data_IF_732226605646
#
_entry.id   IF_732226605646
#
_cell.length_a   1.000
_cell.length_b   1.000
_cell.length_c   1.000
_cell.angle_alpha   90.00
_cell.angle_beta   90.00
_cell.angle_gamma   90.00
#
_symmetry.space_group_name_H-M   'P 1'
#
loop_
_entity.id
_entity.type
_entity.pdbx_description
1 polymer ?
#
# COMPACT_ATOMS: atom_id res chain seq x y z
N UNK A 1 -17.14 -7.84 -11.97
CA UNK A 1 -16.01 -7.97 -12.09
C UNK A 1 -15.76 -8.59 -11.23
N UNK A 2 -15.23 -9.45 -11.29
CA UNK A 2 -14.04 -10.36 -9.64
C UNK A 2 -12.47 -9.29 -9.74
N UNK A 3 -12.54 -8.71 -9.38
CA UNK A 3 -11.04 -8.02 -9.16
C UNK A 3 -10.78 -9.20 -7.91
N UNK A 4 -10.08 -9.88 -7.81
CA UNK A 4 -9.07 -10.83 -7.41
C UNK A 4 -7.88 -10.06 -6.97
N UNK A 5 -7.93 -9.11 -6.18
CA UNK A 5 -6.48 -8.70 -6.00
C UNK A 5 -5.66 -9.14 -5.05
N UNK A 6 -5.21 -10.26 -5.79
CA UNK A 6 -3.74 -11.38 -5.37
C UNK A 6 -2.51 -10.19 -4.67
N UNK A 7 -3.19 -9.91 -3.42
CA UNK A 7 -2.02 -9.11 -2.51
C UNK A 7 -0.82 -9.85 -2.47
N UNK A 8 -0.69 -11.35 -2.72
CA UNK A 8 0.20 -12.31 -2.54
C UNK A 8 1.83 -11.53 -2.71
N UNK A 9 1.68 -10.98 -4.06
CA UNK A 9 2.86 -10.27 -4.47
C UNK A 9 3.18 -9.47 -4.14
N UNK A 10 2.00 -8.40 -3.29
CA UNK A 10 2.77 -7.01 -2.62
C UNK A 10 3.17 -7.32 -1.27
N UNK A 11 2.41 -8.56 -0.39
CA UNK A 11 2.66 -9.02 0.37
C UNK A 11 4.30 -9.37 0.17
N UNK A 12 5.00 -10.02 -0.67
CA UNK A 12 6.03 -10.48 -0.50
C UNK A 12 7.21 -9.95 -1.07
N UNK A 13 6.95 -8.48 -1.50
CA UNK A 13 7.75 -7.64 -1.68
C UNK A 13 7.46 -6.42 -0.50
N UNK A 14 6.63 -6.37 0.50
CA UNK A 14 6.23 -5.78 1.40
C UNK A 14 7.24 -6.42 2.31
N UNK A 15 7.43 -7.66 2.58
CA UNK A 15 7.71 -8.42 3.94
C UNK A 15 9.26 -8.61 3.44
N UNK A 16 9.75 -8.47 1.90
CA UNK A 16 11.21 -8.15 2.01
C UNK A 16 12.20 -6.78 2.63
N UNK A 17 11.33 -6.03 2.12
CA UNK A 17 11.31 -4.35 2.22
C UNK A 17 11.64 -4.43 3.92
N UNK A 18 10.94 -4.56 5.01
CA UNK A 18 10.86 -5.02 6.42
C UNK A 18 12.29 -5.04 6.39
N UNK A 19 12.36 -6.48 6.09
CA UNK A 19 13.37 -7.19 6.82
C UNK A 19 14.78 -6.46 6.03
N UNK A 20 14.44 -5.57 5.15
CA UNK A 20 16.08 -4.83 4.58
C UNK A 20 16.05 -2.75 5.59
N UNK A 21 14.93 -2.63 5.79
CA UNK A 21 14.47 -0.83 5.96
C UNK A 21 13.54 -1.39 7.71
N UNK A 22 12.96 -2.69 8.05
CA UNK A 22 12.93 -2.43 9.16
C UNK A 22 11.67 -1.77 9.07
N UNK A 23 10.96 -1.04 10.40
CA UNK A 23 9.66 -0.75 10.49
C UNK A 23 9.54 0.79 9.73
N UNK A 24 9.45 0.77 8.58
CA UNK A 24 10.08 2.27 7.95
C UNK A 24 8.36 2.33 7.52
N UNK A 25 8.32 3.98 7.51
CA UNK A 25 6.99 5.27 6.87
C UNK A 25 6.95 4.88 5.25
N UNK A 26 6.01 4.52 4.69
CA UNK A 26 5.40 4.60 3.14
C UNK A 26 4.07 5.40 3.02
N UNK A 27 3.98 5.25 1.42
CA UNK A 27 3.12 5.70 1.04
C UNK A 27 2.14 4.71 0.28
N UNK A 28 0.63 4.27 1.32
CA UNK A 28 0.35 3.28 0.49
C UNK A 28 -1.12 3.80 -0.04
N UNK A 29 -0.79 3.42 -1.33
CA UNK A 29 -2.01 3.60 -2.17
C UNK A 29 -2.95 2.32 -2.19
N UNK A 30 -4.64 2.96 -2.02
CA UNK A 30 -5.83 2.62 -1.70
C UNK A 30 -6.74 2.61 -2.64
N UNK A 31 -7.83 2.33 -3.36
CA UNK A 31 -8.95 2.36 -3.95
C UNK A 31 -10.14 2.01 -2.82
N UNK A 32 -11.26 3.30 -2.92
CA UNK A 32 -12.49 2.75 -2.66
C UNK A 32 -13.76 2.05 -3.33
N UNK A 33 -13.85 1.06 -3.33
CA UNK A 33 -14.96 -0.09 -4.01
C UNK A 33 -15.83 -0.25 -2.66
N UNK A 34 -17.09 0.37 -3.31
CA UNK A 34 -18.43 0.23 -2.01
C UNK A 34 -18.28 0.77 -0.88
N UNK A 35 -17.47 1.51 -0.42
CA UNK A 35 -16.97 2.12 1.10
C UNK A 35 -16.35 1.33 1.63
N UNK A 36 -15.73 0.34 1.28
CA UNK A 36 -14.20 -1.16 1.39
C UNK A 36 -13.07 -0.26 0.65
N UNK A 37 -12.21 0.08 1.54
CA UNK A 37 -10.73 0.48 0.82
C UNK A 37 -9.49 -0.64 0.44
N UNK A 38 -9.50 -0.70 -0.15
CA UNK A 38 -8.32 -1.97 -0.81
C UNK A 38 -7.09 -1.43 -0.74
N UNK A 39 -6.38 -2.09 -0.54
CA UNK A 39 -4.90 -1.52 -0.55
C UNK A 39 -4.08 -2.37 -1.84
N UNK A 40 -3.93 -1.31 -2.59
CA UNK A 40 -3.33 -2.49 -4.36
C UNK A 40 -1.70 -1.99 -4.43
N UNK A 41 -1.16 -1.16 -4.04
CA UNK A 41 0.07 -0.55 -4.32
C UNK A 41 0.76 0.16 -2.85
N UNK A 42 1.94 0.46 -3.01
CA UNK A 42 2.99 1.21 -1.64
C UNK A 42 4.32 2.22 -2.90
N UNK A 43 4.43 3.02 -1.99
CA UNK A 43 5.94 3.52 -2.61
C UNK A 43 6.83 4.14 -1.17
N UNK A 44 7.62 4.30 -1.17
CA UNK A 44 9.04 4.54 -0.21
C UNK A 44 8.36 5.76 0.22
N UNK A 45 8.71 6.62 1.56
CA UNK A 45 8.18 7.63 1.78
C UNK A 45 9.67 7.95 1.57
N UNK A 46 9.76 8.94 0.60
CA UNK A 46 11.11 9.96 0.52
C UNK A 46 10.95 10.96 1.42
N UNK A 47 11.65 10.97 2.54
CA UNK A 47 11.27 12.34 3.75
C UNK A 47 11.67 13.82 3.07
N UNK A 48 12.35 13.46 2.10
CA UNK A 48 13.05 15.12 1.63
C UNK A 48 11.79 15.35 0.36
N UNK A 49 10.74 14.68 0.36
CA UNK A 49 9.74 15.21 -0.61
C UNK A 49 8.03 14.99 -0.38
N UNK A 50 7.88 16.43 -0.53
CA UNK A 50 6.27 16.62 -0.42
C UNK A 50 5.69 15.21 -0.74
N UNK A 51 4.14 14.60 -0.07
CA UNK A 51 3.66 13.85 -0.22
C UNK A 51 3.65 13.08 -1.69
N UNK A 52 2.70 14.26 -2.45
CA UNK A 52 2.44 15.05 -3.92
C UNK A 52 2.77 15.12 -4.45
N UNK A 53 4.50 15.43 -4.14
CA UNK A 53 5.83 15.38 -5.18
C UNK A 53 6.65 13.96 -5.28
N UNK A 54 6.30 13.44 -3.75
CA UNK A 54 7.16 12.11 -3.87
C UNK A 54 6.34 10.96 -4.35
N UNK A 55 5.67 10.94 -5.18
CA UNK A 55 4.17 9.82 -5.85
C UNK A 55 5.37 9.71 -7.16
N UNK A 56 6.31 9.18 -7.48
CA UNK A 56 6.09 8.37 -8.96
C UNK A 56 5.29 7.95 -9.48
N UNK A 57 3.76 8.13 -9.13
CA UNK A 57 2.95 7.79 -10.27
C UNK A 57 1.38 8.97 -9.24
N UNK A 58 1.39 9.36 -10.46
CA UNK A 58 0.23 10.22 -10.39
C UNK A 58 -1.35 9.19 -9.71
N UNK A 59 -1.70 9.48 -8.84
CA UNK A 59 -3.21 8.80 -8.37
C UNK A 59 -4.02 8.87 -9.41
N UNK A 60 -4.92 7.62 -9.30
CA UNK A 60 -6.04 7.70 -10.19
C UNK A 60 -7.27 8.30 -10.35
N UNK A 61 -8.24 8.24 -10.54
CA UNK A 61 -9.47 9.34 -10.14
C UNK A 61 -9.78 7.53 -9.21
N UNK A 62 -9.98 8.15 -7.94
CA UNK A 62 -10.44 6.89 -6.84
C UNK A 62 -9.70 6.88 -6.04
N UNK A 63 -8.12 6.30 -6.50
CA UNK A 63 -7.03 6.19 -5.54
C UNK A 63 -7.09 7.54 -4.57
N UNK A 64 -6.29 6.60 -3.11
CA UNK A 64 -6.13 7.42 -2.49
C UNK A 64 -4.61 7.30 -1.90
N UNK A 65 -4.04 8.31 -1.58
CA UNK A 65 -2.57 7.58 -0.65
C UNK A 65 -2.66 7.89 0.60
N UNK A 66 -1.90 7.64 1.69
CA UNK A 66 -2.15 7.71 3.04
C UNK A 66 -0.40 6.97 3.61
N UNK A 67 -0.39 7.73 4.21
CA UNK A 67 0.95 7.26 5.43
C UNK A 67 1.14 6.90 6.06
N UNK A 68 1.88 5.49 6.17
CA UNK A 68 1.67 4.70 6.97
C UNK A 68 2.86 3.69 7.48
N UNK A 69 3.04 2.68 8.52
CA UNK A 69 3.77 2.02 9.07
C UNK A 69 4.13 0.54 8.03
N UNK A 70 5.15 0.55 7.34
CA UNK A 70 5.17 -1.04 6.55
C UNK A 70 4.68 -2.45 7.35
N UNK A 71 4.90 -1.95 8.35
CA UNK A 71 4.31 -3.43 9.49
C UNK A 71 2.48 -3.34 9.43
N UNK A 72 2.17 -2.34 9.40
CA UNK A 72 0.18 -1.96 8.86
C UNK A 72 0.34 -1.88 8.34
N UNK A 73 0.69 -1.97 7.10
CA UNK A 73 0.15 -2.02 5.53
C UNK A 73 0.18 -3.54 5.48
N UNK A 74 1.17 -4.06 6.13
CA UNK A 74 1.33 -6.00 5.98
C UNK A 74 0.02 -6.28 6.80
N UNK A 75 -0.07 -5.96 7.79
CA UNK A 75 -1.18 -6.34 8.14
C UNK A 75 -2.71 -6.22 7.58
N UNK A 76 -2.74 -5.36 7.08
CA UNK A 76 -4.02 -4.94 6.70
C UNK A 76 -4.33 -5.45 4.76
N UNK A 77 -2.99 -5.61 4.44
CA UNK A 77 -2.86 -7.01 3.55
C UNK A 77 -2.87 -8.37 3.62
N UNK A 78 -2.69 -8.37 4.53
CA UNK A 78 -2.57 -10.00 4.70
C UNK A 78 -4.47 -10.42 5.52
N UNK A 79 -4.75 -9.22 5.75
CA UNK A 79 -6.63 -8.92 6.44
C UNK A 79 -7.41 -9.25 5.27
N UNK A 80 -7.19 -8.44 4.25
CA UNK A 80 -7.64 -8.20 2.76
C UNK A 80 -7.35 -9.73 2.25
N UNK A 81 -6.25 -10.61 1.91
CA UNK A 81 -6.01 -11.83 0.97
C UNK A 81 -6.69 -12.91 2.02
N UNK A 82 -6.75 -12.36 3.03
CA UNK A 82 -7.35 -13.68 4.18
C UNK A 82 -8.79 -13.99 3.80
N UNK A 83 -9.58 -12.80 3.57
CA UNK A 83 -10.88 -12.75 3.52
C UNK A 83 -11.70 -13.18 1.87
N UNK A 84 -10.60 -13.29 1.08
CA UNK A 84 -11.25 -13.86 -0.28
C UNK A 84 -11.23 -15.47 -0.32
#
# INVERSE_FOLDING_TARGET
>A
MNISYDSSRLIAELKKDILEFNNFDLYAISHEINGIRFYTDYDFSDLDLDPDESAAFPLKVGEMKETIKASDLLSLLEKQNSVL
#
